data_IF_177795055438
#
_entry.id   IF_177795055438
#
_cell.length_a   1.000
_cell.length_b   1.000
_cell.length_c   1.000
_cell.angle_alpha   90.00
_cell.angle_beta   90.00
_cell.angle_gamma   90.00
#
_symmetry.space_group_name_H-M   'P 1'
#
loop_
_entity.id
_entity.type
_entity.pdbx_description
1 polymer ?
#
# COMPACT_ATOMS: atom_id res chain seq x y z
N UNK A 1 6.59 15.17 -8.53
CA UNK A 1 6.50 13.85 -7.72
C UNK A 1 5.40 13.44 -8.04
N UNK A 2 5.45 12.45 -8.18
CA UNK A 2 4.38 11.34 -7.85
C UNK A 2 3.68 11.31 -6.62
N UNK A 3 2.81 11.37 -6.28
CA UNK A 3 1.81 11.42 -4.72
C UNK A 3 0.86 10.35 -5.12
N UNK A 4 1.23 8.96 -4.72
CA UNK A 4 0.21 8.01 -4.24
C UNK A 4 -0.54 8.02 -3.23
N UNK A 5 -2.17 7.93 -3.35
CA UNK A 5 -2.73 7.58 -2.57
C UNK A 5 -1.85 6.65 -1.07
N UNK A 6 -2.04 7.46 0.00
CA UNK A 6 -1.81 6.81 1.68
C UNK A 6 -2.00 5.96 2.35
N UNK A 7 -1.50 4.62 2.50
CA UNK A 7 -2.17 3.53 3.14
C UNK A 7 -1.58 3.17 4.58
N UNK A 8 -2.32 3.70 5.37
CA UNK A 8 -1.68 3.66 6.26
C UNK A 8 -2.37 2.72 7.57
N UNK A 9 -3.44 1.59 7.18
CA UNK A 9 -3.71 0.23 7.62
C UNK A 9 -5.45 0.45 7.12
N UNK A 10 -5.91 1.48 6.68
CA UNK A 10 -7.46 1.60 7.01
C UNK A 10 -7.81 1.70 5.01
N UNK A 11 -8.99 1.26 5.19
CA UNK A 11 -9.40 0.70 3.70
C UNK A 11 -9.12 -0.72 3.13
N UNK A 12 -9.75 -1.01 2.06
CA UNK A 12 -9.10 -2.03 1.34
C UNK A 12 -7.90 -2.49 0.47
N UNK A 13 -6.95 -2.85 1.25
CA UNK A 13 -5.53 -2.88 0.77
C UNK A 13 -5.62 -3.67 -0.90
N UNK A 14 -6.38 -4.40 -1.53
CA UNK A 14 -6.68 -4.57 -2.50
C UNK A 14 -6.84 -3.64 -3.46
N UNK A 15 -7.82 -2.80 -3.05
CA UNK A 15 -8.28 -1.47 -4.06
C UNK A 15 -7.06 -0.38 -3.61
N UNK A 16 -6.29 -0.30 -2.89
CA UNK A 16 -5.15 -0.04 -2.98
C UNK A 16 -4.00 0.07 -3.58
N UNK A 17 -3.55 -1.73 -3.77
CA UNK A 17 -3.06 -1.78 -4.94
C UNK A 17 -3.38 -1.68 -6.26
N UNK A 18 -4.70 -1.63 -6.38
CA UNK A 18 -5.07 -1.63 -8.00
C UNK A 18 -4.74 0.27 -8.12
N UNK A 19 -4.75 0.97 -7.15
CA UNK A 19 -5.08 2.18 -7.50
C UNK A 19 -3.41 2.96 -7.59
N UNK A 20 -2.66 1.73 -6.69
CA UNK A 20 -0.91 1.71 -7.11
C UNK A 20 -0.34 1.62 -8.16
N UNK A 21 -1.36 0.16 -8.90
CA UNK A 21 -0.78 -0.40 -9.97
C UNK A 21 -1.33 0.67 -11.09
N UNK A 22 -2.51 1.17 -11.46
CA UNK A 22 -2.84 2.28 -12.42
C UNK A 22 -2.31 2.95 -12.82
N UNK A 23 -1.64 3.72 -11.47
CA UNK A 23 -0.63 4.94 -11.44
C UNK A 23 0.92 5.10 -11.38
N UNK A 24 1.24 3.22 -11.38
CA UNK A 24 2.57 3.61 -11.74
C UNK A 24 2.98 2.50 -13.12
N UNK A 25 2.08 1.69 -13.85
CA UNK A 25 1.89 1.28 -15.07
C UNK A 25 1.73 2.05 -16.14
N UNK A 26 1.39 3.34 -15.96
CA UNK A 26 1.37 4.37 -17.06
C UNK A 26 2.46 5.33 -17.08
N UNK A 27 3.29 4.93 -15.93
CA UNK A 27 4.80 5.97 -16.14
C UNK A 27 6.09 4.30 -16.56
N UNK A 28 5.87 2.86 -15.71
CA UNK A 28 7.22 2.07 -16.09
C UNK A 28 6.58 0.85 -15.96
N UNK A 29 7.03 -0.45 -16.48
CA UNK A 29 6.84 -1.85 -16.01
C UNK A 29 7.64 -2.55 -15.42
N UNK A 30 8.74 -1.39 -14.69
CA UNK A 30 9.68 -2.03 -13.79
C UNK A 30 9.73 -2.68 -12.65
N UNK A 31 9.55 -3.69 -12.40
CA UNK A 31 9.07 -4.77 -11.19
C UNK A 31 10.14 -3.07 -9.92
N UNK A 32 11.15 -3.14 -9.88
CA UNK A 32 12.35 -2.96 -9.33
C UNK A 32 11.65 -1.40 -8.98
N UNK A 33 10.96 -0.74 -10.10
CA UNK A 33 10.91 1.01 -9.79
C UNK A 33 9.52 0.47 -8.85
N UNK A 34 8.53 -0.44 -9.34
CA UNK A 34 7.57 -0.51 -8.24
C UNK A 34 7.56 -1.24 -6.70
N UNK A 35 8.58 -1.83 -6.80
CA UNK A 35 9.19 -2.41 -5.33
C UNK A 35 9.76 -1.00 -4.41
N UNK A 36 10.45 -0.16 -5.16
CA UNK A 36 11.25 1.06 -4.74
C UNK A 36 10.28 2.25 -4.28
N UNK A 37 9.23 2.05 -5.14
CA UNK A 37 7.96 3.49 -4.68
C UNK A 37 6.95 2.70 -4.32
N UNK A 38 6.82 1.60 -3.81
CA UNK A 38 6.00 1.07 -2.62
C UNK A 38 5.74 1.60 -1.22
N UNK A 39 7.19 1.57 -0.61
CA UNK A 39 6.71 2.09 0.53
C UNK A 39 7.06 3.31 0.74
N UNK A 40 7.20 4.45 -0.10
CA UNK A 40 7.17 5.71 0.05
C UNK A 40 5.74 6.34 -0.18
N UNK A 41 4.51 5.50 -0.44
CA UNK A 41 3.01 5.37 0.05
C UNK A 41 2.48 5.22 1.11
N UNK A 42 3.58 4.22 2.13
CA UNK A 42 3.03 4.38 3.25
C UNK A 42 2.94 4.85 4.35
N UNK A 43 2.31 5.58 5.52
CA UNK A 43 1.88 6.23 6.98
C UNK A 43 1.76 5.26 7.88
N UNK A 44 1.36 5.56 9.02
CA UNK A 44 1.21 5.53 10.46
C UNK A 44 1.92 3.90 10.63
N UNK A 45 0.88 2.99 10.36
CA UNK A 45 0.88 1.29 11.20
C UNK A 45 1.76 0.61 9.54
N UNK A 46 1.32 0.82 8.32
CA UNK A 46 1.84 0.60 7.33
C UNK A 46 3.28 0.27 7.33
N UNK A 47 3.88 1.79 7.68
CA UNK A 47 5.27 2.08 7.59
C UNK A 47 5.75 1.79 8.57
N UNK A 48 5.21 1.77 9.96
CA UNK A 48 6.06 0.63 10.75
C UNK A 48 6.17 -0.62 10.38
N UNK A 49 5.23 -1.40 10.11
CA UNK A 49 5.49 -2.68 9.73
C UNK A 49 6.63 -3.06 8.40
N UNK A 50 6.56 -2.13 7.52
CA UNK A 50 7.37 -2.22 6.56
C UNK A 50 8.70 -2.66 7.34
N UNK A 51 9.27 -0.92 7.69
CA UNK A 51 10.11 -1.15 8.52
C UNK A 51 10.93 -2.23 9.41
N UNK A 52 10.05 -3.21 10.04
CA UNK A 52 10.23 -4.64 10.91
C UNK A 52 10.16 -5.75 9.76
N UNK A 53 10.27 -5.79 8.76
CA UNK A 53 10.57 -6.47 7.54
C UNK A 53 11.94 -6.65 7.72
N UNK A 54 12.80 -8.38 7.73
CA UNK A 54 13.83 -8.66 7.57
C UNK A 54 14.57 -8.14 6.54
N UNK A 55 15.85 -7.57 6.58
CA UNK A 55 16.35 -7.46 5.26
C UNK A 55 16.67 -8.34 4.34
N UNK A 56 17.06 -8.01 3.25
CA UNK A 56 16.67 -8.73 2.31
C UNK A 56 15.49 -10.04 2.47
N UNK A 57 14.04 -10.00 2.86
CA UNK A 57 13.40 -10.33 2.01
C UNK A 57 12.23 -10.17 1.50
N UNK A 58 12.41 -9.52 0.79
CA UNK A 58 12.22 -8.58 -0.53
C UNK A 58 13.07 -8.80 -2.01
N UNK A 59 12.78 -9.92 -3.05
CA UNK A 59 13.59 -10.27 -4.14
C UNK A 59 13.24 -9.27 -5.15
N UNK A 60 11.94 -8.79 -5.21
CA UNK A 60 11.22 -7.87 -6.32
C UNK A 60 9.89 -7.40 -5.57
N UNK A 61 9.35 -6.99 -6.81
CA UNK A 61 7.38 -6.70 -6.64
C UNK A 61 6.50 -7.32 -5.72
N UNK A 62 6.24 -8.41 -6.47
CA UNK A 62 5.87 -9.54 -6.32
C UNK A 62 5.84 -9.97 -4.61
N UNK A 63 7.09 -10.08 -4.03
CA UNK A 63 7.23 -10.43 -2.44
C UNK A 63 6.79 -9.50 -1.80
N UNK A 64 6.61 -8.23 -2.17
CA UNK A 64 6.62 -6.76 -1.41
C UNK A 64 4.75 -6.99 -1.36
N UNK A 65 3.99 -7.37 -2.16
CA UNK A 65 2.83 -7.31 -2.91
C UNK A 65 2.18 -8.72 -1.56
N UNK A 66 3.03 -9.71 -1.81
CA UNK A 66 2.56 -11.13 -0.63
C UNK A 66 2.36 -10.63 0.82
N UNK A 67 3.99 -10.33 1.06
CA UNK A 67 3.88 -9.62 2.45
C UNK A 67 3.11 -8.47 3.12
N UNK A 68 2.56 -7.72 1.87
CA UNK A 68 1.68 -6.97 2.49
C UNK A 68 0.08 -7.23 2.58
N UNK A 69 -0.43 -8.56 1.66
CA UNK A 69 -1.77 -9.10 1.24
C UNK A 69 -0.96 -9.76 2.68
N UNK A 70 -0.37 -10.30 2.95
CA UNK A 70 -0.65 -11.39 4.34
C UNK A 70 -0.92 -10.34 5.55
N UNK A 71 0.24 -9.49 5.76
CA UNK A 71 -0.33 -8.47 6.97
C UNK A 71 -1.70 -7.85 7.20
N UNK A 72 -1.94 -7.39 5.74
CA UNK A 72 -2.71 -6.48 5.64
C UNK A 72 -4.69 -6.98 4.96
N UNK A 73 -4.53 -7.71 4.06
CA UNK A 73 -5.64 -8.39 3.65
C UNK A 73 -6.98 -8.85 4.15
N UNK A 74 -6.85 -8.62 5.03
CA UNK A 74 -8.12 -8.99 5.72
C UNK A 74 -8.45 -7.15 6.25
N UNK A 75 -7.70 -6.54 6.70
CA UNK A 75 -7.99 -5.11 7.07
C UNK A 75 -9.25 -4.72 6.40
N UNK A 76 -10.43 -4.69 6.66
CA UNK A 76 -10.81 -3.98 5.61
C UNK A 76 -11.76 -2.82 6.62
N UNK A 77 -11.33 -2.45 7.62
CA UNK A 77 -11.23 -1.00 8.62
C UNK A 77 -11.56 0.06 7.64
N UNK A 78 -13.04 0.32 7.35
CA UNK A 78 -13.12 1.98 7.16
C UNK A 78 -11.83 3.20 6.84
N UNK A 79 -12.06 3.33 6.03
CA UNK A 79 -11.13 4.57 5.88
C UNK A 79 -11.58 5.49 6.67
N UNK A 80 -10.66 6.77 6.92
CA UNK A 80 -11.21 7.68 7.66
C UNK A 80 -11.96 8.54 7.43
N UNK A 81 -11.76 8.89 5.72
CA UNK A 81 -12.47 9.75 4.89
C UNK A 81 -14.09 8.83 4.87
N UNK A 82 -13.81 7.73 4.46
CA UNK A 82 -15.40 7.07 4.80
C UNK A 82 -16.07 6.67 6.16
N UNK A 83 -14.98 6.81 6.96
CA UNK A 83 -15.81 6.99 8.16
C UNK A 83 -16.29 8.45 8.70
N UNK A 84 -15.49 9.61 8.29
CA UNK A 84 -15.94 10.89 8.09
C UNK A 84 -17.12 11.20 7.18
N UNK A 85 -17.33 10.61 5.83
CA UNK A 85 -18.51 10.42 4.94
C UNK A 85 -19.73 9.80 6.07
N UNK A 86 -19.77 8.48 6.80
CA UNK A 86 -20.51 7.77 7.03
C UNK A 86 -21.27 8.89 8.85
N UNK A 87 -20.37 9.62 9.24
CA UNK A 87 -20.45 10.62 10.79
C UNK A 87 -21.96 12.02 9.67
N UNK A 88 -21.67 12.16 8.41
CA UNK A 88 -22.51 13.30 8.06
C UNK A 88 -24.12 13.00 7.18
N UNK A 89 -24.51 11.68 7.93
CA UNK A 89 -26.02 11.06 7.55
C UNK A 89 -26.44 10.56 8.46
#
# INVERSE_FOLDING_TARGET
MLKFKTFNKFGHPSNYLKSFDSQLSFLTSDDEVYARAFPSSFSGQALKWFHKLTPNSIDGWQDLVDLFMDKFGESIVADEDERALKEIQ
#
